data_IF_302010364921
#
_entry.id   IF_302010364921
#
_cell.length_a   1.000
_cell.length_b   1.000
_cell.length_c   1.000
_cell.angle_alpha   90.00
_cell.angle_beta   90.00
_cell.angle_gamma   90.00
#
_symmetry.space_group_name_H-M   'P 1'
#
loop_
_entity.id
_entity.type
_entity.pdbx_description
1 polymer ?
#
# COMPACT_ATOMS: atom_id res chain seq x y z
N UNK A 1 6.67 0.29 9.26
CA UNK A 1 7.07 1.31 10.04
C UNK A 1 7.45 1.04 11.61
N UNK A 2 6.12 0.58 12.58
CA UNK A 2 6.51 0.84 13.84
C UNK A 2 7.63 -0.49 14.47
N UNK A 3 8.14 -1.46 13.63
CA UNK A 3 9.01 -2.36 13.93
C UNK A 3 10.67 -2.00 13.60
N UNK A 4 11.06 -1.20 12.58
CA UNK A 4 11.56 -0.27 11.80
C UNK A 4 12.07 0.81 12.22
N UNK A 5 10.96 1.78 12.77
CA UNK A 5 11.53 3.07 13.62
C UNK A 5 11.42 3.74 12.63
N UNK A 6 10.73 4.08 11.27
CA UNK A 6 10.70 4.84 10.40
C UNK A 6 9.35 5.06 9.90
N UNK A 7 9.45 6.30 9.05
CA UNK A 7 8.35 6.42 8.32
C UNK A 7 7.70 5.86 6.75
N UNK A 8 6.75 4.90 6.93
CA UNK A 8 6.58 4.70 5.39
C UNK A 8 5.64 5.40 4.78
N UNK A 9 6.00 6.35 3.61
CA UNK A 9 5.53 7.74 2.76
C UNK A 9 4.83 6.42 1.56
N UNK A 10 3.89 6.49 1.15
CA UNK A 10 3.04 6.05 0.16
C UNK A 10 1.99 7.02 -0.47
N UNK A 11 1.91 6.74 -2.04
CA UNK A 11 1.53 7.97 -2.72
C UNK A 11 -0.06 7.11 -3.43
N UNK A 12 -1.08 7.50 -3.01
CA UNK A 12 -2.18 6.72 -3.06
C UNK A 12 -2.77 6.91 -5.00
N UNK A 13 -1.79 8.05 -5.17
CA UNK A 13 -1.78 7.81 -7.49
C UNK A 13 -1.22 6.42 -7.79
N UNK A 14 0.13 6.15 -6.88
CA UNK A 14 0.46 4.51 -7.26
C UNK A 14 0.23 3.38 -6.73
N UNK A 15 -0.81 3.15 -5.80
CA UNK A 15 -1.63 2.25 -5.57
C UNK A 15 -2.45 1.57 -6.34
N UNK A 16 -2.25 0.32 -6.82
CA UNK A 16 -2.98 -0.14 -7.71
C UNK A 16 -4.46 -1.02 -7.40
N UNK A 17 -5.79 0.22 -7.51
CA UNK A 17 -6.62 -0.61 -6.89
C UNK A 17 -7.41 -0.50 -8.70
N UNK A 18 -8.29 -1.76 -8.63
CA UNK A 18 -9.18 -2.11 -9.63
C UNK A 18 -10.21 -0.53 -9.92
N UNK A 19 -10.61 -0.67 -11.01
CA UNK A 19 -11.91 -0.06 -10.58
C UNK A 19 -13.24 -0.17 -10.15
N UNK A 20 -13.25 -1.48 -10.33
CA UNK A 20 -14.79 -2.30 -9.88
C UNK A 20 -14.44 -2.60 -8.08
N UNK A 21 -12.92 -2.47 -7.73
CA UNK A 21 -12.74 -2.74 -6.57
C UNK A 21 -12.90 -1.38 -5.95
N UNK A 22 -12.64 -0.22 -6.18
CA UNK A 22 -12.99 1.06 -5.75
C UNK A 22 -13.92 1.73 -5.97
N UNK A 23 -15.10 1.18 -6.73
CA UNK A 23 -16.33 1.56 -6.32
C UNK A 23 -17.23 0.73 -5.62
N UNK A 24 -17.22 -0.75 -5.80
CA UNK A 24 -17.63 -1.68 -4.34
C UNK A 24 -17.09 -1.14 -2.63
N UNK A 25 -16.00 -0.70 -2.59
CA UNK A 25 -15.50 -0.03 -1.28
C UNK A 25 -16.27 1.16 -0.77
N UNK A 26 -16.01 2.02 -2.14
CA UNK A 26 -16.78 3.27 -1.47
C UNK A 26 -18.60 2.96 -1.80
N UNK A 27 -19.01 2.23 -2.23
CA UNK A 27 -19.82 2.11 -1.85
C UNK A 27 -20.60 1.02 -0.93
N UNK A 28 -20.11 0.20 -0.32
CA UNK A 28 -19.65 -0.23 1.35
C UNK A 28 -19.28 0.24 2.01
N UNK A 29 -18.68 1.80 1.96
CA UNK A 29 -18.10 2.49 2.71
C UNK A 29 -17.09 1.64 3.49
N UNK A 30 -15.90 0.95 2.97
CA UNK A 30 -15.10 0.23 2.81
C UNK A 30 -13.76 0.71 2.56
N UNK A 31 -12.50 1.18 2.99
CA UNK A 31 -11.42 1.34 2.47
C UNK A 31 -10.11 0.40 1.85
N UNK A 32 -10.24 0.76 0.81
CA UNK A 32 -9.39 -1.12 -0.09
C UNK A 32 -8.15 -0.96 0.68
N UNK A 33 -7.33 -0.11 1.09
CA UNK A 33 -6.16 -0.29 2.07
C UNK A 33 -6.07 -1.30 3.06
N UNK A 34 -7.49 -1.19 3.78
CA UNK A 34 -7.70 -2.33 5.16
C UNK A 34 -8.13 -3.47 4.43
N UNK A 35 -8.53 -3.88 3.31
CA UNK A 35 -9.01 -5.23 3.13
C UNK A 35 -7.68 -6.05 2.57
N UNK A 36 -8.40 -7.53 2.74
CA UNK A 36 -7.52 -8.62 2.89
C UNK A 36 -6.92 -8.58 1.59
N UNK A 37 -6.12 -9.40 1.40
CA UNK A 37 -5.35 -9.82 0.49
C UNK A 37 -4.37 -11.28 0.30
N UNK A 38 -4.72 -11.87 -0.88
CA UNK A 38 -4.76 -13.62 -0.73
C UNK A 38 -3.63 -13.86 -1.44
N UNK A 39 -2.99 -13.15 -2.52
CA UNK A 39 -1.70 -13.09 -3.29
C UNK A 39 -1.28 -11.76 -3.74
N UNK A 40 -0.77 -11.18 -2.58
CA UNK A 40 -0.17 -10.32 -3.05
C UNK A 40 1.00 -10.10 -1.77
N UNK A 41 2.02 -8.98 -2.28
CA UNK A 41 3.11 -9.09 -0.77
C UNK A 41 3.51 -7.33 -1.22
N UNK A 42 3.95 -7.08 0.10
CA UNK A 42 4.25 -5.66 0.02
C UNK A 42 6.20 -6.61 0.06
N UNK A 43 7.05 -5.09 -0.59
CA UNK A 43 8.37 -5.38 -0.54
C UNK A 43 9.13 -3.83 -0.38
N UNK A 44 10.38 -3.86 0.50
CA UNK A 44 10.76 -3.13 0.85
C UNK A 44 12.28 -3.18 0.20
N UNK A 45 13.07 -2.46 -0.42
CA UNK A 45 13.82 -2.31 -1.21
C UNK A 45 14.73 -1.78 -1.12
N UNK A 46 16.06 -1.37 -1.00
CA UNK A 46 17.21 -0.36 -1.64
C UNK A 46 17.04 0.65 -2.84
N UNK A 47 17.20 1.50 -2.11
CA UNK A 47 16.67 2.31 -3.54
C UNK A 47 17.12 1.99 -5.05
N UNK A 48 18.41 1.88 -5.25
CA UNK A 48 19.59 1.53 -5.82
C UNK A 48 18.79 0.37 -6.63
N UNK A 49 18.14 -0.42 -6.47
CA UNK A 49 17.62 -1.56 -6.48
C UNK A 49 16.40 -1.96 -7.12
N UNK A 50 15.41 -0.85 -7.15
CA UNK A 50 14.07 -0.65 -6.65
C UNK A 50 13.37 -0.99 -8.24
N UNK A 51 13.87 -0.35 -9.67
CA UNK A 51 13.72 -0.59 -10.91
C UNK A 51 14.11 -1.81 -11.36
N UNK A 52 15.32 -2.69 -10.88
CA UNK A 52 15.36 -3.90 -11.17
C UNK A 52 14.23 -5.24 -10.61
N UNK A 53 14.21 -4.89 -9.09
CA UNK A 53 13.27 -5.83 -8.66
C UNK A 53 11.65 -5.25 -9.54
N UNK A 54 11.52 -4.29 -9.34
CA UNK A 54 9.62 -3.72 -9.92
C UNK A 54 10.00 -4.53 -11.25
N UNK A 55 11.06 -4.67 -12.50
CA UNK A 55 11.05 -5.12 -13.41
C UNK A 55 10.97 -6.56 -13.30
N UNK A 56 11.34 -7.21 -12.58
CA UNK A 56 11.78 -8.78 -12.07
C UNK A 56 9.79 -8.70 -11.37
N UNK A 57 9.38 -8.30 -10.87
CA UNK A 57 8.17 -8.84 -10.45
C UNK A 57 7.05 -8.98 -11.50
N UNK A 58 7.58 -7.71 -12.38
CA UNK A 58 6.29 -7.45 -13.55
C UNK A 58 6.49 -8.56 -14.84
N UNK A 59 7.48 -9.25 -14.54
CA UNK A 59 7.85 -10.62 -15.25
C UNK A 59 6.97 -12.03 -15.10
N UNK A 60 5.98 -11.72 -13.78
CA UNK A 60 5.58 -12.83 -13.66
C UNK A 60 4.08 -12.23 -13.52
N UNK A 61 3.28 -13.60 -14.19
CA UNK A 61 2.04 -13.57 -14.22
C UNK A 61 0.87 -12.63 -13.31
N UNK A 62 1.35 -13.28 -11.56
CA UNK A 62 0.75 -12.33 -10.31
C UNK A 62 1.24 -11.34 -10.06
N UNK A 63 2.11 -10.53 -10.75
CA UNK A 63 3.34 -9.73 -10.72
C UNK A 63 3.26 -8.48 -11.77
N UNK A 64 2.59 -8.65 -12.86
CA UNK A 64 2.68 -7.66 -13.80
C UNK A 64 2.06 -6.35 -13.52
N UNK A 65 1.32 -6.11 -12.65
CA UNK A 65 0.60 -4.78 -11.85
C UNK A 65 1.53 -4.17 -11.00
N UNK A 66 2.44 -4.92 -10.55
CA UNK A 66 3.27 -4.06 -9.82
C UNK A 66 3.67 -2.71 -9.65
N UNK A 67 4.22 -2.12 -8.67
CA UNK A 67 3.94 -0.81 -8.76
C UNK A 67 5.06 -0.46 -6.93
N UNK A 68 5.88 0.62 -7.53
CA UNK A 68 6.97 1.19 -6.47
C UNK A 68 5.43 2.69 -5.96
N UNK A 69 5.13 2.03 -4.69
CA UNK A 69 3.57 3.14 -3.83
C UNK A 69 4.69 3.75 -2.97
N UNK A 70 5.52 3.78 -2.90
CA UNK A 70 6.22 4.91 -1.64
C UNK A 70 7.80 4.87 -1.68
N UNK A 71 8.22 5.31 -0.68
CA UNK A 71 9.51 5.74 0.16
C UNK A 71 9.68 5.15 1.48
N UNK A 72 10.84 5.05 1.93
CA UNK A 72 11.16 4.89 3.03
C UNK A 72 11.80 6.27 4.03
N UNK A 73 11.36 6.87 4.99
CA UNK A 73 12.28 7.88 5.57
C UNK A 73 12.02 8.08 6.81
N UNK A 74 13.48 8.96 7.16
CA UNK A 74 14.17 8.13 8.49
C UNK A 74 12.38 9.09 9.56
N UNK A 75 12.38 10.14 9.81
CA UNK A 75 11.00 10.88 10.47
C UNK A 75 9.94 11.41 10.04
N UNK A 76 8.52 10.84 10.48
CA UNK A 76 8.18 10.64 11.96
C UNK A 76 8.22 8.94 12.14
N UNK A 77 9.00 8.45 12.88
CA UNK A 77 8.92 7.03 13.06
C UNK A 77 8.08 6.66 13.35
N UNK A 78 7.70 5.18 13.15
CA UNK A 78 6.86 4.16 12.97
C UNK A 78 5.27 4.73 12.58
N UNK A 79 5.28 5.38 11.67
CA UNK A 79 3.98 5.85 11.20
C UNK A 79 4.23 5.65 9.63
N UNK A 80 2.93 5.31 8.88
CA UNK A 80 2.73 5.37 7.58
C UNK A 80 1.51 6.02 7.07
N UNK A 81 2.40 7.28 6.23
CA UNK A 81 1.69 8.61 6.17
C UNK A 81 1.09 8.58 4.04
N UNK A 82 -0.07 8.19 4.10
CA UNK A 82 -0.54 8.54 2.49
C UNK A 82 -0.74 9.77 2.09
N UNK A 83 -0.08 10.28 0.77
CA UNK A 83 -0.40 11.28 0.17
C UNK A 83 -1.57 10.98 -0.45
N UNK A 84 -2.53 11.88 -0.41
CA UNK A 84 -3.65 11.80 -1.23
C UNK A 84 -3.48 12.48 -2.60
N UNK A 85 -4.14 11.85 -3.62
CA UNK A 85 -4.07 12.58 -4.63
C UNK A 85 -4.46 14.02 -5.04
N UNK A 86 -5.01 14.95 -3.91
CA UNK A 86 -5.35 16.43 -3.93
C UNK A 86 -3.86 16.44 -3.13
N UNK A 87 -2.85 16.42 -3.19
CA UNK A 87 -1.76 16.69 -2.40
C UNK A 87 -1.89 17.23 -0.90
N UNK A 88 -3.09 16.21 -0.22
CA UNK A 88 -2.91 16.23 1.14
C UNK A 88 -2.41 14.94 1.60
N UNK A 89 -1.96 15.13 3.03
CA UNK A 89 -1.81 13.66 3.31
C UNK A 89 -2.04 13.17 4.82
N UNK A 90 -2.61 11.96 4.71
CA UNK A 90 -2.91 11.00 5.92
C UNK A 90 -2.56 10.23 6.49
N UNK A 91 -2.80 9.98 7.85
CA UNK A 91 -2.03 8.97 8.64
C UNK A 91 -3.30 7.18 8.00
N UNK A 92 -2.31 6.71 8.08
CA UNK A 92 -2.96 5.01 7.53
C UNK A 92 -2.62 4.44 9.01
N UNK A 93 -3.83 4.64 9.97
CA UNK A 93 -3.39 3.82 10.94
C UNK A 93 -3.57 2.31 11.40
N UNK A 94 -2.92 1.81 11.92
CA UNK A 94 -3.62 0.41 12.48
C UNK A 94 -5.46 0.07 12.75
N UNK A 95 -5.82 -0.72 12.40
CA UNK A 95 -7.12 -1.19 12.67
C UNK A 95 -7.80 -1.33 13.86
N UNK A 96 -8.91 -0.93 14.49
CA UNK A 96 -9.48 -1.72 15.59
C UNK A 96 -10.16 -2.28 15.28
N UNK A 97 -9.37 -3.85 14.57
CA UNK A 97 -10.03 -5.22 14.43
C UNK A 97 -10.76 -4.95 12.77
N UNK A 98 -10.92 -6.30 12.45
CA UNK A 98 -11.10 -6.24 10.90
C UNK A 98 -12.54 -5.76 10.41
N UNK A 99 -12.23 -4.91 8.88
CA UNK A 99 -13.54 -4.31 8.61
C UNK A 99 -14.70 -5.61 8.11
N UNK A 100 -14.35 -7.03 7.96
CA UNK A 100 -15.51 -8.17 7.31
C UNK A 100 -15.69 -9.02 8.11
N UNK A 101 -16.48 -9.68 8.75
CA UNK A 101 -16.18 -10.82 10.03
C UNK A 101 -16.24 -11.80 8.87
N UNK A 102 -14.87 -12.81 8.87
CA UNK A 102 -14.74 -14.03 8.27
C UNK A 102 -13.76 -14.08 7.05
N UNK A 103 -13.31 -12.68 6.82
CA UNK A 103 -12.44 -12.48 6.29
C UNK A 103 -10.98 -13.11 6.12
N UNK A 104 -10.55 -14.57 5.83
CA UNK A 104 -9.96 -15.37 5.82
C UNK A 104 -9.49 -15.62 7.39
#
# INVERSE_FOLDING_TARGET
AGQSGVECRIFESQIPVRPEVSGGCSFLGLDPLYLANEGKLVAVVPRAKAERVLAAMRTHPAGHQSRMIGEVIADPVGMVILQTRFGTARIVDMLVGDQLPRIC
#
